data_IF_879617057213
#
_entry.id   IF_879617057213
#
_cell.length_a   1.000
_cell.length_b   1.000
_cell.length_c   1.000
_cell.angle_alpha   90.00
_cell.angle_beta   90.00
_cell.angle_gamma   90.00
#
_symmetry.space_group_name_H-M   'P 1'
#
loop_
_entity.id
_entity.type
_entity.pdbx_description
1 polymer ?
#
# COMPACT_ATOMS: atom_id res chain seq x y z
N UNK A 1 -5.54 -14.89 13.25
CA UNK A 1 -4.93 -16.32 12.41
C UNK A 1 -5.64 -16.25 11.42
N UNK A 2 -6.88 -16.47 11.46
CA UNK A 2 -8.55 -16.70 10.18
C UNK A 2 -8.00 -15.62 9.10
N UNK A 3 -8.44 -13.52 9.46
CA UNK A 3 -7.75 -13.05 8.95
C UNK A 3 -6.41 -13.01 7.88
N UNK A 4 -5.83 -13.10 8.32
CA UNK A 4 -4.23 -13.47 7.74
C UNK A 4 -4.23 -14.75 6.95
N UNK A 5 -4.84 -15.68 7.14
CA UNK A 5 -4.95 -16.57 6.17
C UNK A 5 -5.60 -15.99 4.91
N UNK A 6 -6.89 -15.80 4.92
CA UNK A 6 -7.99 -14.78 4.47
C UNK A 6 -6.87 -14.03 3.41
N UNK A 7 -6.72 -13.02 3.82
CA UNK A 7 -5.96 -11.86 3.24
C UNK A 7 -4.75 -12.54 2.21
N UNK A 8 -3.84 -13.72 2.63
CA UNK A 8 -2.70 -14.01 2.32
C UNK A 8 -2.99 -14.97 1.09
N UNK A 9 -4.33 -15.10 0.95
CA UNK A 9 -4.40 -16.00 0.03
C UNK A 9 -5.44 -15.06 -1.17
N UNK A 10 -5.74 -14.08 -0.93
CA UNK A 10 -6.49 -12.48 -1.76
C UNK A 10 -5.22 -11.87 -2.45
N UNK A 11 -4.21 -11.72 -1.98
CA UNK A 11 -3.16 -10.49 -2.13
C UNK A 11 -2.62 -11.17 -3.30
N UNK A 12 -2.48 -10.14 -4.17
CA UNK A 12 -1.82 -10.32 -5.44
C UNK A 12 -0.34 -9.47 -5.41
N UNK A 13 0.18 -9.24 -4.31
CA UNK A 13 0.98 -8.23 -4.50
C UNK A 13 2.29 -9.02 -4.98
N UNK A 14 3.65 -9.01 -5.78
CA UNK A 14 4.64 -9.59 -6.04
C UNK A 14 3.94 -10.30 -7.16
N UNK A 15 3.37 -10.03 -8.05
CA UNK A 15 3.29 -10.90 -9.26
C UNK A 15 3.97 -9.93 -9.85
N UNK A 16 4.31 -10.72 -11.12
CA UNK A 16 5.00 -10.09 -12.32
C UNK A 16 4.98 -10.29 -13.49
N UNK A 17 4.84 -10.12 -14.70
CA UNK A 17 4.55 -10.86 -15.81
C UNK A 17 4.90 -9.84 -17.03
N UNK A 18 5.45 -10.88 -17.69
CA UNK A 18 5.99 -10.06 -19.19
C UNK A 18 4.36 -9.91 -20.27
N UNK A 19 4.00 -8.96 -20.65
CA UNK A 19 3.08 -8.77 -21.86
C UNK A 19 3.60 -8.96 -22.72
N UNK A 20 2.93 -9.64 -23.73
CA UNK A 20 2.88 -9.46 -25.52
C UNK A 20 2.80 -7.95 -25.36
N UNK A 21 4.13 -7.62 -26.73
CA UNK A 21 4.39 -6.60 -27.19
C UNK A 21 4.82 -6.78 -28.76
N UNK A 22 4.81 -5.28 -29.93
CA UNK A 22 5.50 -5.50 -30.63
C UNK A 22 7.08 -5.88 -30.96
N UNK A 23 7.53 -6.40 -32.13
CA UNK A 23 8.93 -6.73 -32.05
C UNK A 23 9.94 -5.60 -31.70
N UNK A 24 11.02 -5.88 -31.14
CA UNK A 24 11.49 -4.51 -29.93
C UNK A 24 11.13 -3.88 -29.42
N UNK A 25 10.18 -4.14 -28.19
CA UNK A 25 9.62 -4.17 -27.43
C UNK A 25 10.13 -4.86 -26.43
N UNK A 26 9.70 -4.63 -24.65
CA UNK A 26 9.64 -5.43 -23.83
C UNK A 26 8.71 -4.97 -22.90
N UNK A 27 7.87 -5.38 -22.45
CA UNK A 27 6.66 -4.42 -21.62
C UNK A 27 6.38 -6.01 -20.35
N UNK A 28 6.61 -5.02 -19.39
CA UNK A 28 6.33 -5.77 -17.88
C UNK A 28 5.17 -5.49 -17.19
N UNK A 29 4.41 -6.39 -16.48
CA UNK A 29 3.50 -5.80 -14.89
C UNK A 29 4.09 -6.40 -14.34
N UNK A 30 3.59 -5.32 -12.94
CA UNK A 30 4.21 -5.61 -11.67
C UNK A 30 3.09 -5.53 -10.81
N UNK A 31 2.74 -5.62 -9.68
CA UNK A 31 2.10 -5.18 -8.58
C UNK A 31 2.84 -5.43 -7.47
N UNK A 32 2.93 -4.11 -6.77
CA UNK A 32 4.16 -3.50 -5.51
C UNK A 32 2.91 -3.32 -4.59
N UNK A 33 3.62 -3.80 -3.35
CA UNK A 33 3.30 -3.40 -2.26
C UNK A 33 2.99 -1.65 -2.08
N UNK A 34 2.07 -0.84 -1.52
CA UNK A 34 2.75 0.32 -0.42
C UNK A 34 3.56 0.42 0.42
N UNK A 35 4.32 1.13 0.25
CA UNK A 35 5.54 1.21 1.80
C UNK A 35 5.05 1.50 2.81
N UNK A 36 4.26 1.89 3.23
CA UNK A 36 3.49 2.59 4.47
C UNK A 36 2.07 3.19 4.27
N UNK A 37 1.48 2.41 4.91
CA UNK A 37 -0.14 2.11 5.53
C UNK A 37 0.32 3.01 6.75
N UNK A 38 -1.05 4.19 6.55
CA UNK A 38 -1.61 4.71 8.34
C UNK A 38 -3.26 3.91 8.27
N UNK A 39 -2.52 3.68 9.59
CA UNK A 39 -4.24 2.74 9.94
C UNK A 39 -4.92 3.45 11.12
N UNK A 40 -5.76 3.87 10.84
CA UNK A 40 -6.87 4.53 11.63
C UNK A 40 -7.79 3.76 12.40
N UNK A 41 -7.91 3.43 13.56
CA UNK A 41 -9.44 2.76 14.26
C UNK A 41 -9.42 3.06 15.44
N UNK A 42 -10.74 3.02 16.02
CA UNK A 42 -10.96 3.41 18.01
C UNK A 42 -11.09 2.31 18.66
N UNK A 43 -10.78 0.71 17.97
CA UNK A 43 -10.70 -0.31 18.66
C UNK A 43 -9.33 -1.16 18.17
N UNK A 44 -8.86 -1.78 19.22
CA UNK A 44 -8.02 -2.98 18.38
C UNK A 44 -8.34 -4.11 17.44
N UNK A 45 -9.55 -4.59 17.42
CA UNK A 45 -10.25 -5.39 16.78
C UNK A 45 -10.01 -5.19 15.27
N UNK A 46 -10.43 -3.88 14.58
CA UNK A 46 -10.02 -2.84 13.21
C UNK A 46 -8.91 -2.83 12.82
N UNK A 47 -8.01 -2.61 14.59
CA UNK A 47 -6.53 -1.97 14.22
C UNK A 47 -5.62 -3.33 13.63
N UNK A 48 -6.66 -4.50 14.04
CA UNK A 48 -5.88 -5.98 13.98
C UNK A 48 -5.73 -6.36 12.59
N UNK A 49 -7.34 -5.87 12.40
CA UNK A 49 -8.02 -6.22 10.88
C UNK A 49 -6.72 -5.65 9.55
N UNK A 50 -7.07 -4.23 9.87
CA UNK A 50 -5.99 -3.38 9.04
C UNK A 50 -4.41 -3.86 8.94
N UNK A 51 -4.37 -4.42 10.26
CA UNK A 51 -3.13 -4.82 9.97
C UNK A 51 -2.62 -6.02 9.37
N UNK A 52 -3.70 -6.97 9.49
CA UNK A 52 -3.21 -8.41 8.93
C UNK A 52 -3.64 -8.07 7.43
N UNK A 53 -4.71 -7.17 6.67
CA UNK A 53 -4.35 -6.79 5.45
C UNK A 53 -3.05 -6.31 4.61
N UNK A 54 -2.48 -5.28 5.91
CA UNK A 54 -1.12 -4.46 5.34
C UNK A 54 -0.09 -5.55 5.62
N UNK A 55 -0.13 -6.63 6.72
CA UNK A 55 0.70 -8.05 6.25
C UNK A 55 0.44 -8.65 5.16
N UNK A 56 -0.56 -8.94 4.45
CA UNK A 56 -0.48 -9.72 2.92
C UNK A 56 -0.22 -8.95 2.29
N UNK A 57 -0.51 -7.67 2.04
CA UNK A 57 0.48 -7.22 0.91
C UNK A 57 1.57 -6.48 0.88
N UNK A 58 2.78 -6.90 1.78
CA UNK A 58 4.08 -6.93 2.31
C UNK A 58 4.28 -5.38 2.88
N UNK A 59 3.54 -4.57 3.02
CA UNK A 59 3.70 -3.61 3.81
C UNK A 59 3.85 -3.19 5.10
N UNK A 60 4.17 -1.58 5.06
CA UNK A 60 4.10 -1.64 7.20
C UNK A 60 3.36 -0.93 7.31
N UNK A 61 2.78 -0.58 8.32
CA UNK A 61 1.63 -0.15 9.50
C UNK A 61 2.40 1.25 9.95
N UNK A 62 1.63 2.45 10.12
CA UNK A 62 1.91 3.55 10.65
C UNK A 62 0.59 3.81 11.78
N UNK A 63 0.80 3.34 13.05
CA UNK A 63 0.04 3.32 14.05
C UNK A 63 -0.04 5.19 14.55
N UNK A 64 -1.14 5.33 15.46
CA UNK A 64 -0.61 6.36 16.75
C UNK A 64 -0.82 6.01 17.55
N UNK A 65 0.62 6.89 18.21
CA UNK A 65 0.80 6.76 19.32
C UNK A 65 -0.18 6.94 20.42
N UNK A 66 -1.03 5.90 20.77
CA UNK A 66 -2.09 6.50 22.04
C UNK A 66 -2.96 4.50 21.91
N UNK A 67 -3.43 4.66 22.64
CA UNK A 67 -4.51 3.44 22.72
C UNK A 67 -5.54 3.43 22.00
N UNK A 68 -5.92 2.15 20.82
CA UNK A 68 -5.61 1.26 21.66
C UNK A 68 -4.11 0.31 20.70
N UNK A 69 -3.73 1.27 19.61
CA UNK A 69 -1.96 0.87 19.10
C UNK A 69 -1.00 0.49 19.54
N UNK A 70 -0.89 1.13 20.79
CA UNK A 70 0.53 0.72 21.50
C UNK A 70 0.20 -0.13 22.56
N UNK A 71 -0.49 -0.54 23.74
CA UNK A 71 -0.84 -1.59 24.07
C UNK A 71 -0.86 -3.09 23.16
N UNK A 72 -1.41 -3.00 21.86
CA UNK A 72 -1.69 -4.00 20.99
C UNK A 72 -0.26 -4.18 19.89
N UNK A 73 0.56 -3.22 19.93
CA UNK A 73 2.13 -3.25 19.09
C UNK A 73 2.85 -4.37 20.77
N UNK A 74 2.43 -3.67 21.50
CA UNK A 74 3.16 -4.44 22.95
C UNK A 74 3.18 -5.95 22.67
N UNK A 75 1.91 -6.37 22.25
CA UNK A 75 1.33 -7.60 22.47
C UNK A 75 2.33 -8.34 21.18
N UNK A 76 2.15 -7.98 19.74
CA UNK A 76 2.63 -8.56 18.83
C UNK A 76 4.28 -9.11 18.60
N UNK A 77 4.25 -10.26 18.79
CA UNK A 77 5.87 -10.87 18.27
C UNK A 77 6.99 -9.71 17.56
N UNK A 78 8.29 -9.72 17.82
CA UNK A 78 9.28 -8.71 17.71
C UNK A 78 9.10 -8.34 16.43
N UNK A 79 9.24 -9.46 15.64
CA UNK A 79 9.37 -9.26 14.08
C UNK A 79 8.03 -8.49 13.86
N UNK A 80 6.82 -8.46 13.70
CA UNK A 80 5.42 -7.91 13.97
C UNK A 80 5.83 -6.34 14.46
N UNK A 81 6.25 -6.43 15.66
CA UNK A 81 6.84 -4.87 16.04
C UNK A 81 7.56 -3.98 15.08
N UNK A 82 8.42 -4.74 14.16
CA UNK A 82 9.11 -3.82 13.46
C UNK A 82 8.34 -3.80 12.02
N UNK A 83 7.51 -3.90 12.08
CA UNK A 83 6.23 -3.75 10.77
C UNK A 83 5.84 -2.69 11.29
N UNK A 84 5.58 -2.42 12.75
CA UNK A 84 4.54 -1.36 12.98
C UNK A 84 5.61 0.06 13.58
N UNK A 85 5.15 1.49 12.99
CA UNK A 85 5.83 2.56 13.27
C UNK A 85 4.27 3.19 13.84
N UNK A 86 4.67 3.41 15.73
CA UNK A 86 4.21 4.53 16.42
C UNK A 86 4.35 6.19 15.25
N UNK A 87 3.28 6.85 15.90
CA UNK A 87 3.61 7.95 15.69
C UNK A 87 2.27 8.98 16.68
N UNK A 88 3.11 10.24 16.99
CA UNK A 88 1.92 11.03 18.09
C UNK A 88 1.16 11.85 17.16
N UNK A 89 1.48 12.46 16.13
CA UNK A 89 0.45 12.83 14.98
C UNK A 89 1.25 12.41 13.56
N UNK A 90 0.28 12.10 13.25
CA UNK A 90 0.26 11.27 11.83
C UNK A 90 0.08 12.65 10.28
N UNK A 91 -0.33 13.76 10.76
CA UNK A 91 -0.74 14.81 10.09
C UNK A 91 0.76 16.14 9.92
N UNK A 92 1.62 15.39 10.34
CA UNK A 92 2.91 15.97 10.69
C UNK A 92 3.44 15.63 9.21
N UNK A 93 4.58 16.76 8.28
CA UNK A 93 4.40 16.35 7.03
C UNK A 93 6.12 15.52 6.82
N UNK A 94 6.83 15.10 8.20
CA UNK A 94 7.85 14.13 8.42
C UNK A 94 7.06 12.45 8.41
N UNK A 95 6.15 12.42 8.40
CA UNK A 95 5.49 10.97 8.55
C UNK A 95 4.54 10.60 7.37
N UNK A 96 5.57 9.51 6.86
CA UNK A 96 5.80 9.03 5.79
C UNK A 96 4.61 7.93 5.39
N UNK A 97 3.61 7.65 4.50
CA UNK A 97 2.81 6.89 4.15
C UNK A 97 2.23 7.07 2.88
N UNK A 98 1.40 6.36 2.33
CA UNK A 98 1.33 5.89 0.73
C UNK A 98 -0.37 5.66 0.37
N UNK A 99 -0.84 5.11 1.57
CA UNK A 99 -2.38 4.78 1.67
C UNK A 99 -2.61 5.21 3.12
N UNK A 100 -4.32 5.06 3.08
CA UNK A 100 -4.70 5.22 4.69
C UNK A 100 -6.06 4.14 4.49
N UNK A 101 -6.10 3.16 6.01
CA UNK A 101 -7.22 2.48 5.80
C UNK A 101 -7.91 3.11 7.14
N UNK A 102 -8.96 3.56 7.22
CA UNK A 102 -9.78 4.09 8.19
C UNK A 102 -11.25 3.09 8.71
N UNK A 103 -11.06 3.20 10.04
CA UNK A 103 -12.64 2.06 10.21
C UNK A 103 -12.91 3.52 11.43
N UNK A 104 -14.30 3.91 10.90
CA UNK A 104 -14.99 4.78 11.69
C UNK A 104 -16.48 5.05 11.07
N UNK A 105 -16.93 6.32 11.57
CA UNK A 105 -18.06 6.87 10.52
C UNK A 105 -17.98 7.52 10.07
N UNK A 106 -19.02 8.19 9.30
CA UNK A 106 -18.43 9.25 7.84
C UNK A 106 -17.89 10.55 8.15
N UNK A 107 -18.25 10.90 9.21
CA UNK A 107 -17.83 12.40 10.04
C UNK A 107 -16.29 12.27 9.86
N UNK A 108 -16.15 10.88 10.91
CA UNK A 108 -14.89 10.69 11.05
C UNK A 108 -14.03 10.85 9.87
N UNK A 109 -14.48 9.83 8.67
CA UNK A 109 -13.89 9.75 7.40
C UNK A 109 -13.59 10.81 6.69
N UNK A 110 -14.72 11.64 6.74
CA UNK A 110 -14.39 12.93 6.10
C UNK A 110 -14.02 14.14 6.71
N UNK A 111 -13.70 14.05 7.98
CA UNK A 111 -11.94 14.60 8.54
C UNK A 111 -10.91 14.07 8.23
N UNK A 112 -10.84 13.13 8.42
CA UNK A 112 -9.49 12.21 7.70
C UNK A 112 -8.87 12.64 5.91
N UNK A 113 -9.99 12.77 5.37
CA UNK A 113 -10.37 12.73 4.01
C UNK A 113 -9.33 14.56 3.84
N UNK A 114 -9.67 15.09 4.30
CA UNK A 114 -10.41 16.66 4.17
C UNK A 114 -8.22 16.94 4.89
N UNK A 115 -7.96 16.23 5.87
CA UNK A 115 -6.62 16.23 6.17
C UNK A 115 -5.60 15.68 5.35
N UNK A 116 -5.78 14.75 5.03
CA UNK A 116 -5.03 13.84 4.15
C UNK A 116 -4.99 14.78 2.56
N UNK A 117 -6.10 15.48 2.27
CA UNK A 117 -6.05 16.13 1.00
C UNK A 117 -5.22 17.30 1.26
N UNK A 118 -4.92 17.93 2.57
CA UNK A 118 -4.16 19.24 2.66
C UNK A 118 -2.41 19.07 2.51
N UNK A 119 -2.16 17.69 2.66
CA UNK A 119 -0.70 17.04 2.70
C UNK A 119 -0.02 17.36 1.02
N UNK A 120 1.19 18.50 1.57
CA UNK A 120 2.00 18.04 0.01
C UNK A 120 2.48 16.58 -0.48
N UNK A 121 2.52 16.92 -1.50
CA UNK A 121 3.35 15.69 -2.34
C UNK A 121 2.33 14.58 -3.16
N UNK A 122 2.58 13.06 -3.56
CA UNK A 122 1.72 12.35 -4.21
C UNK A 122 -0.16 12.34 -3.91
N UNK A 123 -1.17 12.33 -4.19
CA UNK A 123 -2.77 11.49 -3.66
C UNK A 123 -2.38 10.65 -3.52
N UNK A 124 -2.74 10.62 -1.78
CA UNK A 124 -3.14 9.49 -1.02
C UNK A 124 -4.09 8.83 -0.98
N UNK A 125 -4.82 7.81 -1.02
CA UNK A 125 -5.92 7.26 -1.25
C UNK A 125 -6.25 6.82 0.35
N UNK A 126 -7.67 7.30 0.35
CA UNK A 126 -8.15 6.42 1.64
C UNK A 126 -9.19 5.41 1.42
N UNK A 127 -9.29 4.45 2.50
CA UNK A 127 -9.78 3.42 2.12
C UNK A 127 -10.84 3.31 3.38
N UNK A 128 -12.06 4.20 3.33
CA UNK A 128 -12.96 4.01 4.85
C UNK A 128 -13.86 2.76 4.65
N UNK A 129 -13.93 2.80 6.00
CA UNK A 129 -14.81 1.43 6.42
C UNK A 129 -15.72 1.77 7.43
N UNK A 130 -16.96 0.71 8.08
CA UNK A 130 -17.64 1.13 9.14
C UNK A 130 -16.85 0.23 9.85
N UNK A 131 -16.66 0.81 11.40
CA UNK A 131 -16.25 0.12 12.51
C UNK A 131 -16.53 -1.81 12.51
N UNK A 132 -15.64 -2.79 12.67
CA UNK A 132 -16.39 -4.31 12.34
C UNK A 132 -16.33 -4.74 11.22
N UNK A 133 -16.17 -3.79 10.00
CA UNK A 133 -16.22 -4.33 8.71
C UNK A 133 -14.92 -4.37 8.44
N UNK A 134 -14.56 -6.16 7.97
CA UNK A 134 -13.16 -6.37 7.99
C UNK A 134 -13.12 -6.99 6.13
N UNK A 135 -13.71 -6.69 5.77
CA UNK A 135 -14.04 -6.76 4.13
C UNK A 135 -13.26 -5.48 2.96
N UNK A 136 -11.45 -5.62 3.42
CA UNK A 136 -10.43 -4.52 2.94
C UNK A 136 -9.86 -5.01 1.84
N UNK A 137 -10.41 -4.20 1.26
CA UNK A 137 -10.18 -3.99 -0.63
C UNK A 137 -8.24 -4.27 -0.63
N UNK A 138 -7.92 -5.08 -0.67
CA UNK A 138 -6.01 -5.28 -0.70
C UNK A 138 -6.06 -4.37 -2.18
N UNK A 139 -6.23 -4.32 -3.19
CA UNK A 139 -6.01 -3.27 -4.21
C UNK A 139 -5.63 -1.92 -4.36
N UNK A 140 -6.04 -1.79 -2.78
CA UNK A 140 -5.94 -0.49 -2.44
C UNK A 140 -4.94 -0.01 -1.87
N UNK A 141 -4.17 -1.49 -1.43
CA UNK A 141 -2.61 -1.00 -0.78
C UNK A 141 -1.74 -1.63 -1.42
N UNK A 142 -2.15 -1.68 -2.65
CA UNK A 142 -0.78 -2.04 -4.08
C UNK A 142 -0.81 -0.94 -4.84
N UNK A 143 0.24 -0.75 -5.94
CA UNK A 143 0.43 -0.30 -6.92
C UNK A 143 0.59 -1.01 -8.21
N UNK A 144 0.14 -0.71 -9.51
CA UNK A 144 0.39 -1.36 -10.73
C UNK A 144 1.45 -0.99 -11.38
N UNK A 145 2.05 -1.32 -11.52
CA UNK A 145 3.51 -0.73 -12.57
C UNK A 145 3.70 -1.26 -13.93
N UNK A 146 3.30 -0.60 -14.65
CA UNK A 146 3.21 -0.84 -16.38
C UNK A 146 4.97 -0.38 -16.83
N UNK A 147 5.85 -1.43 -17.06
CA UNK A 147 7.13 -0.82 -17.71
C UNK A 147 7.28 -1.27 -19.25
N UNK A 148 7.27 -0.44 -20.32
CA UNK A 148 8.05 -0.51 -21.59
C UNK A 148 8.81 -0.20 -21.75
N UNK A 149 10.06 -1.43 -22.12
CA UNK A 149 11.24 -1.07 -22.15
C UNK A 149 11.61 -1.38 -24.12
N UNK A 150 11.94 -0.07 -25.00
CA UNK A 150 12.82 -0.62 -26.36
C UNK A 150 13.70 -1.51 -26.08
N UNK A 151 13.47 -2.17 -26.84
CA UNK A 151 15.14 -3.04 -26.85
C UNK A 151 15.33 -3.22 -28.94
N UNK A 152 14.72 -2.35 -29.31
CA UNK A 152 15.86 -2.16 -30.62
C UNK A 152 16.87 -1.58 -30.33
N UNK A 153 18.08 -1.92 -30.76
CA UNK A 153 19.50 -0.89 -29.91
C UNK A 153 19.35 0.06 -31.28
N UNK A 154 19.69 1.45 -30.52
CA UNK A 154 19.89 2.77 -31.16
C UNK A 154 20.64 2.98 -32.66
N UNK A 155 21.85 1.42 -32.09
CA UNK A 155 22.35 0.77 -33.34
C UNK A 155 21.87 -0.38 -34.38
N UNK A 156 20.95 -0.73 -34.33
CA UNK A 156 20.38 -1.32 -35.64
C UNK A 156 20.16 -0.65 -36.70
N UNK A 157 19.68 0.75 -36.67
CA UNK A 157 19.51 1.06 -37.52
C UNK A 157 20.72 2.05 -38.60
N UNK A 158 21.88 1.69 -37.90
CA UNK A 158 23.01 2.40 -38.06
C UNK A 158 23.44 1.69 -39.97
N UNK A 159 23.00 0.58 -39.80
CA UNK A 159 23.37 0.01 -41.12
C UNK A 159 22.45 -0.42 -41.96
N UNK A 160 21.74 -0.19 -41.86
CA UNK A 160 20.59 0.75 -42.59
C UNK A 160 20.99 1.77 -43.35
N UNK A 161 20.82 2.61 -42.41
CA UNK A 161 22.02 4.06 -43.10
C UNK A 161 22.41 4.18 -43.83
N UNK A 162 23.59 3.30 -44.22
CA UNK A 162 24.85 3.44 -44.99
C UNK A 162 24.47 1.97 -46.41
N UNK A 163 23.24 1.54 -47.00
CA UNK A 163 22.84 1.69 -48.06
C UNK A 163 22.56 2.77 -48.65
N UNK A 164 22.99 3.32 -49.22
CA UNK A 164 22.68 4.61 -50.14
C UNK A 164 23.63 4.67 -51.59
#
# INVERSE_FOLDING_TARGET
AALCTQFAGQSQSGIARLLPGPTGERNSYTILPREHVLCLADNEADLLAQFAAVLAVGSSAVWVDGEPGKALRARLPRELQAKVKLVADWNKDEVAFDAVIHHGDSDQLRGVCQQVAKRAGAIVGVHGLSSGDHQIALERLVIERAVSVNTAAAGGNASLMTIG
#
